data_IF_841926920662
#
_entry.id   IF_841926920662
#
_cell.length_a   1.000
_cell.length_b   1.000
_cell.length_c   1.000
_cell.angle_alpha   90.00
_cell.angle_beta   90.00
_cell.angle_gamma   90.00
#
_symmetry.space_group_name_H-M   'P 1'
#
loop_
_entity.id
_entity.type
_entity.pdbx_description
1 polymer ?
#
# COMPACT_ATOMS: atom_id res chain seq x y z
N UNK A 1 28.21 48.45 -0.85
CA UNK A 1 28.29 47.49 0.75
C UNK A 1 26.86 46.61 1.03
N UNK A 2 26.72 45.80 0.88
CA UNK A 2 25.02 45.66 1.28
C UNK A 2 25.62 45.08 3.22
N UNK A 3 24.59 45.31 3.58
CA UNK A 3 24.38 45.60 5.10
C UNK A 3 24.23 44.06 5.24
N UNK A 4 24.58 42.87 6.05
CA UNK A 4 24.29 42.12 6.94
C UNK A 4 23.41 41.78 7.94
N UNK A 5 21.78 41.59 6.79
CA UNK A 5 21.06 41.38 7.43
C UNK A 5 20.95 40.57 9.23
N UNK A 6 20.79 41.39 10.18
CA UNK A 6 21.42 41.28 11.57
C UNK A 6 20.60 39.50 11.77
N UNK A 7 21.59 38.74 12.07
CA UNK A 7 21.07 37.38 12.22
C UNK A 7 20.13 37.32 13.82
N UNK A 8 19.15 36.43 13.67
CA UNK A 8 18.08 36.13 14.69
C UNK A 8 18.96 36.16 16.00
N UNK A 9 18.61 36.56 16.98
CA UNK A 9 19.51 36.20 17.83
C UNK A 9 19.56 34.97 18.53
N UNK A 10 20.35 34.65 19.48
CA UNK A 10 21.30 33.03 19.50
C UNK A 10 19.72 32.11 20.33
N UNK A 11 18.66 33.11 20.79
CA UNK A 11 17.59 32.69 21.80
C UNK A 11 16.55 32.12 20.79
N UNK A 12 16.68 33.12 19.71
CA UNK A 12 15.57 32.59 19.14
C UNK A 12 15.81 31.20 17.67
N UNK A 13 17.51 31.36 17.63
CA UNK A 13 17.75 30.38 16.63
C UNK A 13 17.94 29.11 17.09
N UNK A 14 18.24 28.72 18.23
CA UNK A 14 18.29 27.54 18.90
C UNK A 14 16.68 26.85 19.66
N UNK A 15 15.53 27.36 19.65
CA UNK A 15 14.56 26.99 19.51
C UNK A 15 13.68 26.75 18.29
N UNK A 16 14.21 27.57 17.39
CA UNK A 16 14.02 27.49 15.84
C UNK A 16 14.15 25.95 15.47
N UNK A 17 15.42 26.03 15.32
CA UNK A 17 16.60 25.20 14.98
C UNK A 17 16.21 23.89 15.47
N UNK A 18 16.02 23.55 17.00
CA UNK A 18 15.49 22.37 17.95
C UNK A 18 13.96 22.14 17.09
N UNK A 19 13.21 22.92 17.19
CA UNK A 19 11.62 22.51 16.49
C UNK A 19 11.61 21.67 15.44
N UNK A 20 12.45 22.42 14.55
CA UNK A 20 12.74 21.85 12.95
C UNK A 20 13.50 20.92 13.03
N UNK A 21 14.53 20.90 13.11
CA UNK A 21 15.12 19.11 13.81
C UNK A 21 14.61 18.25 14.51
N UNK A 22 13.37 18.45 15.70
CA UNK A 22 12.71 17.32 16.14
C UNK A 22 11.34 16.91 15.15
N UNK A 23 10.65 17.72 14.24
CA UNK A 23 9.76 18.14 13.58
C UNK A 23 10.23 17.18 12.20
N UNK A 24 11.97 16.99 11.81
CA UNK A 24 12.33 16.20 10.65
C UNK A 24 12.51 15.05 11.13
N UNK A 25 12.56 14.72 12.36
CA UNK A 25 13.24 13.50 12.72
C UNK A 25 11.21 12.71 13.32
N UNK A 26 10.22 13.25 13.56
CA UNK A 26 9.05 12.68 14.08
C UNK A 26 8.54 12.45 12.09
N UNK A 27 8.65 13.07 11.44
CA UNK A 27 8.36 13.05 9.92
C UNK A 27 8.96 11.89 9.39
N UNK A 28 10.37 11.86 9.89
CA UNK A 28 11.21 10.74 9.24
C UNK A 28 10.46 9.26 9.62
N UNK A 29 10.52 9.21 11.16
CA UNK A 29 10.35 8.36 11.62
C UNK A 29 8.46 7.52 11.26
N UNK A 30 7.72 8.73 11.16
CA UNK A 30 6.67 8.73 10.60
C UNK A 30 6.01 8.36 9.40
N UNK A 31 7.11 8.67 8.28
CA UNK A 31 7.61 8.07 7.02
C UNK A 31 7.60 6.53 6.98
N UNK A 32 8.77 6.20 7.50
CA UNK A 32 9.28 5.00 8.22
C UNK A 32 8.39 3.96 8.45
N UNK A 33 7.82 4.05 9.64
CA UNK A 33 6.72 3.25 10.05
C UNK A 33 5.60 3.45 9.29
N UNK A 34 5.14 4.41 8.80
CA UNK A 34 3.82 3.88 7.70
C UNK A 34 4.26 3.14 6.51
N UNK A 35 5.53 3.36 5.61
CA UNK A 35 5.77 2.58 4.81
C UNK A 35 5.83 1.03 5.38
N UNK A 36 6.49 1.10 7.10
CA UNK A 36 6.93 -0.99 7.04
C UNK A 36 5.57 -1.08 7.12
N UNK A 37 4.65 -0.33 7.92
CA UNK A 37 3.22 -1.06 8.33
C UNK A 37 2.25 -1.32 6.84
N UNK A 38 2.74 -0.69 6.01
CA UNK A 38 2.17 -0.79 4.54
C UNK A 38 2.27 -2.21 3.94
N UNK A 39 3.99 -2.04 3.87
CA UNK A 39 4.70 -3.27 3.37
C UNK A 39 4.41 -4.63 4.19
N UNK A 40 4.54 -4.65 5.49
CA UNK A 40 4.21 -5.73 6.37
C UNK A 40 2.28 -6.36 6.27
N UNK A 41 1.92 -5.43 6.27
CA UNK A 41 0.24 -5.42 6.01
C UNK A 41 0.02 -5.72 4.29
N UNK A 42 1.02 -5.55 3.50
CA UNK A 42 0.87 -5.97 1.73
C UNK A 42 0.84 -7.03 1.99
N UNK A 43 2.76 -7.51 2.65
CA UNK A 43 3.27 -8.73 2.18
C UNK A 43 2.99 -10.16 3.09
N UNK A 44 1.90 -9.62 4.70
CA UNK A 44 1.04 -10.73 5.06
C UNK A 44 -0.19 -10.72 4.44
N UNK A 45 -0.99 -9.92 4.22
CA UNK A 45 -2.41 -9.50 3.93
C UNK A 45 -2.50 -10.14 2.48
N UNK A 46 -1.68 -9.73 1.18
CA UNK A 46 -2.22 -9.51 -0.12
C UNK A 46 -1.34 -10.11 -0.82
N UNK A 47 0.40 -10.25 -0.73
CA UNK A 47 1.20 -10.61 -0.82
C UNK A 47 1.11 -11.48 -2.43
N UNK A 48 0.81 -12.65 -2.00
CA UNK A 48 0.64 -13.54 -3.26
C UNK A 48 0.11 -12.97 -4.58
N UNK A 49 -0.86 -12.02 -3.99
CA UNK A 49 -1.88 -12.02 -5.12
C UNK A 49 -1.06 -10.25 -5.63
N UNK A 50 0.04 -9.74 -5.03
CA UNK A 50 0.87 -8.50 -5.23
C UNK A 50 2.02 -9.23 -5.98
N UNK A 51 2.23 -9.95 -5.98
CA UNK A 51 3.59 -10.63 -6.74
C UNK A 51 3.81 -11.50 -8.02
N UNK A 52 2.62 -12.20 -8.24
CA UNK A 52 2.18 -13.02 -9.08
C UNK A 52 1.90 -12.79 -9.81
N UNK A 53 1.84 -12.38 -11.32
CA UNK A 53 1.33 -12.16 -12.44
C UNK A 53 -0.42 -12.90 -12.31
N UNK A 54 0.21 -14.48 -12.52
CA UNK A 54 -0.83 -15.70 -12.58
C UNK A 54 -1.95 -15.72 -11.43
N UNK A 55 -1.29 -14.74 -10.35
CA UNK A 55 -2.04 -14.48 -9.18
C UNK A 55 -3.52 -13.48 -9.03
N UNK A 56 -2.94 -12.20 -10.08
CA UNK A 56 -3.75 -11.06 -10.42
C UNK A 56 -5.47 -11.84 -11.31
N UNK A 57 -5.90 -12.55 -10.43
CA UNK A 57 -7.76 -12.90 -11.37
C UNK A 57 -8.36 -11.56 -11.24
N UNK A 58 -9.77 -11.18 -11.74
CA UNK A 58 -11.01 -10.93 -11.56
C UNK A 58 -11.94 -11.05 -10.43
N UNK A 59 -11.42 -12.20 -9.99
CA UNK A 59 -12.41 -12.00 -8.59
C UNK A 59 -11.62 -11.94 -7.21
N UNK A 60 -10.74 -12.14 -6.68
CA UNK A 60 -9.80 -11.84 -5.69
C UNK A 60 -9.22 -10.68 -5.35
N UNK A 61 -7.93 -10.60 -6.34
CA UNK A 61 -7.18 -9.53 -6.77
C UNK A 61 -7.91 -8.40 -6.35
N UNK A 62 -8.53 -7.49 -6.65
CA UNK A 62 -9.68 -6.54 -6.59
C UNK A 62 -9.88 -6.64 -5.23
N UNK A 63 -10.38 -7.72 -4.53
CA UNK A 63 -10.84 -7.71 -3.23
C UNK A 63 -9.64 -6.93 -2.32
N UNK A 64 -9.02 -7.84 -2.09
CA UNK A 64 -8.18 -7.77 -1.86
C UNK A 64 -6.76 -6.75 -1.60
N UNK A 65 -7.01 -6.27 -2.83
CA UNK A 65 -6.07 -4.69 -3.02
C UNK A 65 -6.98 -3.81 -2.53
N UNK A 66 -8.70 -3.85 -2.74
CA UNK A 66 -9.16 -2.87 -2.17
C UNK A 66 -9.43 -2.80 -0.57
N UNK A 67 -8.98 -3.99 0.16
CA UNK A 67 -9.05 -3.83 1.44
C UNK A 67 -7.67 -3.55 2.02
N UNK A 68 -6.41 -3.67 1.36
CA UNK A 68 -5.03 -3.03 1.44
C UNK A 68 -5.16 -1.27 1.49
N UNK A 69 -5.82 -0.93 0.08
CA UNK A 69 -5.84 0.65 0.16
C UNK A 69 -7.26 1.09 0.65
N UNK A 70 -8.20 0.48 1.20
CA UNK A 70 -9.27 1.33 2.33
C UNK A 70 -8.59 1.48 3.14
N UNK A 71 -8.10 0.42 4.07
CA UNK A 71 -7.54 0.47 5.26
C UNK A 71 -6.25 1.30 5.88
N UNK A 72 -5.32 1.22 4.82
CA UNK A 72 -4.27 1.90 5.00
C UNK A 72 -4.40 3.56 4.48
N UNK A 73 -4.59 3.88 3.15
CA UNK A 73 -4.86 5.23 2.54
C UNK A 73 -5.39 6.46 3.25
N UNK A 74 -6.82 5.88 3.97
CA UNK A 74 -7.39 7.41 4.62
C UNK A 74 -6.54 7.71 5.83
N UNK A 75 -6.27 6.51 6.73
CA UNK A 75 -5.49 7.13 7.82
C UNK A 75 -4.17 7.43 7.36
N UNK A 76 -3.46 7.32 6.48
CA UNK A 76 -1.89 7.69 6.54
C UNK A 76 -2.27 9.78 5.64
N UNK A 77 -3.03 9.49 5.14
CA UNK A 77 -3.53 10.79 4.06
C UNK A 77 -3.63 12.20 5.66
N UNK A 78 -4.92 11.00 7.04
CA UNK A 78 -5.47 11.92 7.94
C UNK A 78 -3.72 12.45 8.75
N UNK A 79 -2.91 11.40 8.88
CA UNK A 79 -1.84 11.44 10.52
C UNK A 79 -0.83 12.52 9.17
N UNK A 80 -0.36 12.55 8.25
CA UNK A 80 0.27 13.91 7.21
C UNK A 80 0.03 14.90 7.50
N UNK A 81 -1.88 15.03 7.35
CA UNK A 81 -2.16 16.31 7.79
C UNK A 81 -2.35 16.84 8.61
N UNK A 82 -2.56 15.84 9.85
CA UNK A 82 -2.96 16.70 11.34
C UNK A 82 -1.99 16.91 11.94
N UNK A 83 -0.73 16.11 11.28
CA UNK A 83 0.40 16.77 12.61
C UNK A 83 1.95 17.56 11.66
N UNK A 84 1.94 17.34 10.22
CA UNK A 84 3.10 18.05 9.29
C UNK A 84 1.94 18.94 8.02
N UNK A 85 0.83 18.72 8.14
CA UNK A 85 -0.06 19.78 7.23
C UNK A 85 0.44 19.41 5.82
N UNK A 86 0.79 18.06 5.41
CA UNK A 86 1.21 17.48 4.43
C UNK A 86 -0.06 16.86 3.95
N UNK A 87 -0.36 17.10 2.29
CA UNK A 87 -1.93 16.78 2.31
C UNK A 87 -1.80 15.41 0.85
N UNK A 88 -0.79 14.89 0.74
CA UNK A 88 -0.36 13.90 -0.25
C UNK A 88 0.14 12.76 0.77
N UNK A 89 -0.24 12.61 2.04
CA UNK A 89 -0.08 11.94 2.76
C UNK A 89 0.16 10.15 2.09
N UNK A 90 -0.93 9.65 1.74
CA UNK A 90 -1.16 8.24 1.29
C UNK A 90 0.04 8.43 -0.05
N UNK A 91 -0.04 9.15 -1.16
CA UNK A 91 0.67 9.28 -2.47
C UNK A 91 2.46 8.76 -1.73
N UNK A 92 2.72 9.79 -0.59
CA UNK A 92 4.00 10.05 -0.01
C UNK A 92 4.31 8.94 0.22
N UNK A 93 3.73 7.74 1.26
CA UNK A 93 4.01 6.46 1.99
C UNK A 93 4.02 5.35 0.89
N UNK A 94 3.00 5.56 -0.36
CA UNK A 94 2.80 4.45 -1.09
C UNK A 94 4.34 4.69 -2.16
N UNK A 95 5.00 5.98 -2.50
CA UNK A 95 5.69 6.25 -3.48
C UNK A 95 7.16 5.66 -2.69
N UNK A 96 7.27 5.80 -0.94
CA UNK A 96 8.49 5.18 -0.66
C UNK A 96 8.44 3.20 -0.73
N UNK A 97 7.33 3.15 -0.63
CA UNK A 97 6.88 1.74 -0.46
C UNK A 97 6.98 1.26 -1.78
N UNK A 98 6.77 1.73 -2.99
CA UNK A 98 7.41 1.32 -4.20
C UNK A 98 8.49 1.34 -4.66
N UNK A 99 9.42 2.05 -3.96
CA UNK A 99 11.16 2.08 -3.58
C UNK A 99 11.52 1.12 -2.97
N UNK A 100 11.06 0.55 -2.15
CA UNK A 100 11.60 -0.37 -1.33
C UNK A 100 11.14 -1.91 -1.72
N UNK A 101 10.09 -2.02 -2.66
CA UNK A 101 9.35 -3.19 -3.14
C UNK A 101 9.60 -3.33 -4.68
N UNK A 102 10.40 -2.63 -5.11
CA UNK A 102 11.17 -2.73 -6.58
C UNK A 102 12.71 -2.82 -6.32
N UNK A 103 13.26 -2.01 -5.51
CA UNK A 103 15.01 -2.51 -5.00
C UNK A 103 14.32 -4.49 -4.88
N UNK A 104 13.21 -4.61 -3.99
CA UNK A 104 13.22 -6.36 -3.34
C UNK A 104 13.60 -7.14 -4.40
N UNK A 105 12.15 -6.58 -5.51
CA UNK A 105 11.97 -7.39 -6.54
C UNK A 105 13.35 -7.60 -7.15
N UNK A 106 13.69 -6.55 -8.00
CA UNK A 106 15.05 -6.76 -8.75
C UNK A 106 16.34 -6.98 -7.90
N UNK A 107 16.42 -7.26 -6.64
CA UNK A 107 17.72 -7.92 -5.67
C UNK A 107 17.21 -9.23 -5.67
N UNK A 108 15.74 -9.45 -5.15
CA UNK A 108 16.23 -11.24 -4.86
C UNK A 108 15.35 -11.33 -5.68
N UNK A 109 14.19 -11.35 -6.43
CA UNK A 109 12.74 -11.97 -7.07
C UNK A 109 13.66 -12.02 -8.44
N UNK A 110 14.42 -11.26 -9.22
CA UNK A 110 14.97 -11.11 -10.33
C UNK A 110 16.54 -11.43 -10.76
N UNK A 111 17.28 -10.71 -9.56
CA UNK A 111 18.57 -10.84 -9.31
C UNK A 111 18.97 -12.20 -8.64
N UNK A 112 18.37 -12.81 -7.80
CA UNK A 112 19.33 -13.60 -7.26
C UNK A 112 18.01 -14.85 -7.31
N UNK A 113 16.69 -14.82 -7.31
CA UNK A 113 16.04 -15.99 -8.01
C UNK A 113 16.05 -16.09 -9.36
N UNK A 114 16.44 -14.88 -10.40
CA UNK A 114 16.00 -15.53 -11.89
C UNK A 114 14.55 -15.42 -12.46
N UNK A 115 13.70 -14.64 -11.67
CA UNK A 115 12.23 -14.53 -11.78
C UNK A 115 12.37 -13.27 -13.16
N UNK A 116 11.53 -13.54 -14.22
CA UNK A 116 11.41 -12.43 -15.26
C UNK A 116 10.90 -11.59 -14.56
N UNK A 117 11.01 -10.17 -14.94
CA UNK A 117 10.66 -9.15 -14.28
C UNK A 117 9.27 -8.64 -14.43
N UNK A 118 8.93 -9.18 -15.90
CA UNK A 118 7.19 -9.34 -16.12
C UNK A 118 6.36 -10.44 -15.51
N UNK A 119 7.08 -11.53 -15.04
CA UNK A 119 6.18 -12.36 -14.03
C UNK A 119 5.97 -11.77 -12.19
N UNK A 120 7.08 -10.85 -12.04
CA UNK A 120 6.81 -10.40 -10.49
C UNK A 120 6.74 -8.72 -10.90
N UNK A 121 5.42 -8.44 -10.45
CA UNK A 121 5.08 -7.48 -11.02
C UNK A 121 4.21 -6.27 -10.02
N UNK A 122 4.56 -5.52 -9.84
CA UNK A 122 3.70 -4.74 -8.75
C UNK A 122 2.55 -4.39 -9.04
N UNK A 123 1.25 -4.09 -7.90
CA UNK A 123 0.21 -3.66 -8.20
C UNK A 123 0.65 -2.26 -8.46
N UNK A 124 -0.54 -1.56 -9.03
CA UNK A 124 -0.52 0.09 -9.17
C UNK A 124 -1.84 0.36 -8.27
N UNK A 125 -1.06 1.02 -7.03
CA UNK A 125 -1.93 1.79 -6.03
C UNK A 125 -1.98 3.46 -6.02
N UNK A 126 -1.41 4.16 -7.60
CA UNK A 126 -1.28 4.97 -7.33
C UNK A 126 -2.97 5.87 -7.12
N UNK A 127 -3.70 5.56 -8.02
CA UNK A 127 -4.84 6.30 -8.21
C UNK A 127 -5.63 6.29 -7.07
N UNK A 128 -5.97 4.90 -6.06
CA UNK A 128 -6.48 4.59 -4.72
C UNK A 128 -6.00 5.75 -3.92
N UNK A 129 -4.35 6.15 -3.78
CA UNK A 129 -3.46 6.77 -2.67
C UNK A 129 -3.54 8.05 -3.08
N UNK A 130 -3.94 8.60 -4.59
CA UNK A 130 -4.37 9.71 -4.89
C UNK A 130 -5.97 10.00 -4.22
N UNK A 131 -6.68 9.34 -4.39
CA UNK A 131 -8.44 9.51 -3.94
C UNK A 131 -8.19 10.07 -3.11
N UNK A 132 -7.67 8.95 -1.65
CA UNK A 132 -7.84 9.29 -0.48
C UNK A 132 -7.20 10.62 0.11
N UNK A 133 -6.05 11.33 -0.70
CA UNK A 133 -5.48 12.45 -0.60
C UNK A 133 -6.25 13.74 -0.59
N UNK A 134 -7.31 13.45 -1.90
CA UNK A 134 -7.88 14.54 -2.28
C UNK A 134 -9.65 14.50 -2.04
N UNK A 135 -9.73 13.04 -1.43
CA UNK A 135 -11.06 13.19 -0.78
C UNK A 135 -10.55 14.05 0.88
N UNK A 136 -9.24 14.43 1.38
CA UNK A 136 -9.11 15.47 2.34
C UNK A 136 -8.79 16.53 2.09
N UNK A 137 -8.66 16.80 0.95
CA UNK A 137 -8.57 18.13 0.41
C UNK A 137 -10.19 18.53 -0.09
N UNK A 138 -10.71 18.20 -0.87
CA UNK A 138 -11.92 18.40 -1.71
C UNK A 138 -13.00 18.56 -1.14
N UNK A 139 -12.92 17.90 0.16
CA UNK A 139 -14.17 17.53 0.75
C UNK A 139 -14.03 18.73 2.38
N UNK A 140 -13.00 18.86 2.77
CA UNK A 140 -12.73 19.42 3.50
C UNK A 140 -13.10 19.34 4.93
N UNK A 141 -13.41 17.54 4.84
CA UNK A 141 -13.91 16.36 6.05
C UNK A 141 -12.69 16.38 7.37
N UNK A 142 -12.04 17.54 7.68
CA UNK A 142 -11.39 17.29 8.71
C UNK A 142 -12.16 17.38 9.92
N UNK A 143 -13.34 18.11 9.81
CA UNK A 143 -14.62 18.33 10.94
C UNK A 143 -15.43 16.75 11.00
N UNK A 144 -15.36 15.62 9.74
CA UNK A 144 -16.31 14.95 10.37
C UNK A 144 -15.37 13.60 9.46
N UNK A 145 -14.78 13.01 10.59
CA UNK A 145 -14.07 12.01 10.09
C UNK A 145 -14.18 10.41 9.69
N UNK A 146 -15.97 10.03 10.03
CA UNK A 146 -16.86 9.06 10.13
C UNK A 146 -16.79 9.20 8.32
N UNK A 147 -17.44 10.18 7.88
CA UNK A 147 -17.78 10.62 6.25
C UNK A 147 -16.32 10.68 5.88
N UNK A 148 -14.89 11.23 5.99
CA UNK A 148 -14.10 11.27 5.53
C UNK A 148 -13.41 9.39 5.10
N UNK A 149 -13.61 8.64 5.98
CA UNK A 149 -13.14 7.71 6.17
C UNK A 149 -13.81 7.05 4.88
N UNK A 150 -15.47 7.03 5.29
CA UNK A 150 -16.21 6.72 4.16
C UNK A 150 -16.12 6.72 2.41
N UNK A 151 -15.97 8.12 2.21
CA UNK A 151 -15.42 8.32 1.24
C UNK A 151 -14.18 8.23 0.67
N UNK A 152 -13.51 8.57 1.22
CA UNK A 152 -11.78 8.16 0.67
C UNK A 152 -12.07 6.17 0.73
N UNK A 153 -12.38 5.76 1.42
CA UNK A 153 -12.12 4.01 1.26
C UNK A 153 -12.97 3.53 0.21
N UNK A 154 -14.34 4.08 -0.21
CA UNK A 154 -15.07 3.70 -1.34
C UNK A 154 -14.47 4.29 -2.53
N UNK A 155 -13.88 6.00 -2.68
CA UNK A 155 -13.34 6.42 -3.73
C UNK A 155 -11.63 5.28 -4.35
N UNK A 156 -11.12 4.99 -3.06
CA UNK A 156 -9.87 4.18 -3.34
C UNK A 156 -10.00 3.00 -3.76
N UNK A 157 -11.31 2.45 -3.17
CA UNK A 157 -11.52 1.02 -3.67
C UNK A 157 -12.15 0.92 -5.11
N UNK A 158 -12.60 1.65 -5.39
CA UNK A 158 -13.56 2.23 -6.84
C UNK A 158 -12.29 2.17 -7.93
N UNK A 159 -10.76 2.76 -7.45
CA UNK A 159 -10.22 2.89 -8.53
C UNK A 159 -8.85 2.03 -7.95
N UNK A 160 -8.74 0.47 -7.61
CA UNK A 160 -8.06 -0.24 -7.55
C UNK A 160 -8.53 -0.60 -8.99
N UNK A 161 -9.27 -1.19 -9.43
CA UNK A 161 -9.55 -2.21 -10.96
C UNK A 161 -8.87 -0.98 -11.80
N UNK A 162 -9.19 0.03 -11.77
CA UNK A 162 -9.22 1.32 -13.18
C UNK A 162 -7.86 1.38 -12.74
N UNK A 163 -7.05 1.47 -11.80
CA UNK A 163 -5.45 1.61 -11.59
C UNK A 163 -5.00 0.32 -11.75
N UNK A 164 -5.16 -0.69 -11.43
CA UNK A 164 -4.62 -2.04 -11.65
C UNK A 164 -4.47 -2.73 -13.42
N UNK A 165 -5.60 -2.78 -13.35
CA UNK A 165 -6.34 -4.25 -14.59
C UNK A 165 -5.89 -3.19 -15.83
N UNK A 166 -6.29 -2.08 -15.78
CA UNK A 166 -6.06 -1.12 -17.39
C UNK A 166 -4.67 -0.89 -17.73
N UNK A 167 -3.24 -0.47 -16.66
CA UNK A 167 -2.56 -0.30 -16.93
C UNK A 167 -1.38 -1.40 -17.25
N UNK A 168 -1.32 -2.88 -16.15
CA UNK A 168 -0.18 -3.50 -16.04
C UNK A 168 -0.96 -4.92 -16.62
N UNK A 169 -1.94 -5.28 -16.55
CA UNK A 169 -2.18 -6.84 -16.78
C UNK A 169 -2.84 -7.10 -18.25
N UNK A 170 -3.34 -5.65 -18.93
CA UNK A 170 -4.53 -6.11 -20.28
C UNK A 170 -3.75 -6.80 -21.23
N UNK A 171 -2.51 -6.76 -21.24
CA UNK A 171 -1.77 -7.21 -22.24
C UNK A 171 -1.92 -9.16 -21.96
N UNK A 172 -1.45 -9.39 -20.57
CA UNK A 172 -1.20 -10.61 -20.93
C UNK A 172 -2.53 -11.57 -19.81
N UNK A 173 -3.58 -10.78 -19.77
CA UNK A 173 -4.95 -11.36 -19.56
C UNK A 173 -5.66 -11.29 -20.72
N UNK A 174 -5.64 -10.45 -21.47
CA UNK A 174 -6.30 -10.34 -22.80
C UNK A 174 -6.02 -11.13 -24.31
N UNK A 175 -4.63 -11.41 -24.36
CA UNK A 175 -4.15 -12.20 -25.36
C UNK A 175 -4.12 -13.94 -25.26
N UNK A 176 -4.86 -14.52 -25.86
CA UNK A 176 -4.52 -16.13 -25.10
C UNK A 176 -3.94 -17.02 -26.48
N UNK A 177 -3.03 -17.65 -26.23
CA UNK A 177 -2.18 -18.50 -26.79
C UNK A 177 -2.57 -19.80 -27.32
N UNK A 178 -2.50 -20.32 -28.09
CA UNK A 178 -3.10 -21.98 -28.87
C UNK A 178 -1.25 -22.61 -28.40
N UNK A 179 -1.56 -23.72 -27.94
CA UNK A 179 -0.20 -24.68 -27.47
C UNK A 179 -1.06 -26.21 -27.62
N UNK A 180 0.03 -26.80 -28.63
CA UNK A 180 -0.20 -28.23 -28.70
C UNK A 180 -0.52 -29.36 -27.36
N UNK A 181 -1.22 -29.73 -27.23
CA UNK A 181 -2.12 -30.26 -26.24
C UNK A 181 -1.49 -31.76 -26.22
N UNK A 182 -0.40 -31.80 -25.39
CA UNK A 182 0.85 -33.35 -25.42
C UNK A 182 -0.34 -34.26 -25.36
N UNK A 183 -1.31 -34.36 -24.71
CA UNK A 183 -2.16 -35.63 -24.53
C UNK A 183 -3.89 -35.51 -25.46
N UNK A 184 -3.46 -35.17 -25.74
CA UNK A 184 -5.42 -34.67 -27.00
C UNK A 184 -4.63 -34.60 -28.13
N UNK A 185 -3.60 -34.14 -28.41
CA UNK A 185 -2.75 -33.47 -29.94
C UNK A 185 -3.86 -31.87 -30.74
N UNK A 186 -4.53 -32.00 -30.20
CA UNK A 186 -5.15 -30.68 -30.05
C UNK A 186 -4.91 -29.52 -29.81
N UNK A 187 -4.88 -28.14 -29.83
CA UNK A 187 -4.42 -27.02 -29.71
C UNK A 187 -5.56 -26.53 -28.76
N UNK A 188 -4.78 -26.35 -27.28
CA UNK A 188 -5.49 -25.89 -26.13
C UNK A 188 -5.22 -24.29 -26.25
N UNK A 189 -6.35 -23.95 -25.96
CA UNK A 189 -6.00 -22.43 -25.56
C UNK A 189 -6.04 -21.97 -24.40
N UNK A 190 -4.80 -21.43 -24.12
CA UNK A 190 -4.75 -20.67 -22.89
C UNK A 190 -4.24 -19.18 -22.82
N UNK A 191 -4.69 -18.29 -21.49
CA UNK A 191 -4.56 -16.43 -21.36
C UNK A 191 -2.50 -16.85 -21.57
N UNK A 192 -1.79 -16.17 -21.82
CA UNK A 192 -0.64 -15.95 -21.67
C UNK A 192 -0.41 -15.78 -20.20
N UNK A 193 -0.85 -15.45 -18.96
CA UNK A 193 -0.40 -15.69 -18.00
C UNK A 193 -0.48 -17.20 -17.28
N UNK A 194 -1.18 -17.99 -17.70
CA UNK A 194 -1.37 -19.57 -17.63
C UNK A 194 -0.19 -20.26 -18.21
N UNK A 195 0.18 -19.86 -19.16
CA UNK A 195 1.50 -20.30 -19.87
C UNK A 195 2.52 -19.57 -19.44
N UNK A 196 3.01 -18.47 -18.66
CA UNK A 196 4.40 -17.75 -17.66
C UNK A 196 3.98 -18.99 -16.77
N UNK A 197 3.08 -18.95 -16.20
CA UNK A 197 2.96 -20.48 -15.10
C UNK A 197 3.50 -21.45 -15.24
N UNK A 198 2.97 -22.12 -16.17
CA UNK A 198 3.78 -23.24 -16.80
C UNK A 198 5.52 -23.33 -16.96
N UNK A 199 5.56 -22.37 -17.44
CA UNK A 199 7.12 -22.16 -17.73
C UNK A 199 8.06 -22.03 -16.49
N UNK A 200 7.88 -21.52 -15.62
CA UNK A 200 8.31 -20.88 -14.99
C UNK A 200 7.84 -21.32 -13.44
N UNK A 201 8.42 -22.55 -13.06
CA UNK A 201 8.44 -23.73 -11.45
C UNK A 201 8.64 -22.61 -10.63
N UNK A 202 7.89 -22.58 -9.69
CA UNK A 202 7.42 -21.84 -8.50
C UNK A 202 7.65 -22.56 -7.14
N UNK A 203 8.78 -22.58 -6.92
CA UNK A 203 8.83 -24.19 -5.79
C UNK A 203 8.98 -23.16 -4.64
N UNK A 204 7.83 -22.70 -3.46
CA UNK A 204 7.23 -24.29 -3.54
C UNK A 204 5.41 -23.93 -3.41
N UNK A 205 5.12 -23.73 -4.45
CA UNK A 205 3.72 -23.05 -4.41
C UNK A 205 2.73 -24.10 -5.75
N UNK A 206 2.39 -25.25 -5.23
CA UNK A 206 1.73 -25.97 -5.78
C UNK A 206 0.10 -25.72 -6.11
N UNK A 207 -0.33 -26.24 -7.84
CA UNK A 207 -0.97 -25.33 -8.44
C UNK A 207 -2.20 -25.14 -8.39
N UNK A 208 -2.90 -26.25 -7.62
CA UNK A 208 -3.59 -26.41 -6.85
C UNK A 208 -4.54 -25.09 -6.09
N UNK A 209 -3.56 -24.61 -5.10
CA UNK A 209 -3.43 -23.25 -4.14
C UNK A 209 -4.27 -22.11 -5.31
N UNK A 210 -3.90 -22.10 -6.27
CA UNK A 210 -4.86 -20.99 -7.30
C UNK A 210 -6.15 -21.19 -7.74
N UNK A 211 -5.68 -22.28 -8.78
CA UNK A 211 -6.55 -23.08 -9.48
C UNK A 211 -8.42 -23.65 -8.70
N UNK A 212 -8.20 -23.09 -6.83
CA UNK A 212 -9.39 -23.41 -6.31
C UNK A 212 -10.07 -21.95 -6.30
N UNK A 213 -9.89 -21.17 -7.46
CA UNK A 213 -10.22 -19.75 -7.68
C UNK A 213 -10.77 -19.42 -8.65
N UNK A 214 -10.93 -20.29 -9.41
CA UNK A 214 -11.40 -20.17 -11.04
C UNK A 214 -13.15 -19.94 -11.23
N UNK A 215 -13.45 -19.12 -11.64
CA UNK A 215 -14.49 -18.74 -12.34
C UNK A 215 -15.30 -19.50 -13.39
N UNK A 216 -16.86 -19.62 -13.11
CA UNK A 216 -17.48 -20.01 -12.22
C UNK A 216 -17.84 -20.66 -11.27
N UNK A 217 -17.80 -19.99 -9.43
CA UNK A 217 -17.53 -21.21 -8.35
C UNK A 217 -18.95 -21.74 -7.93
N UNK A 218 -18.83 -22.29 -7.49
CA UNK A 218 -20.38 -23.27 -7.02
C UNK A 218 -20.20 -23.01 -5.83
N UNK A 219 -20.95 -21.89 -5.17
CA UNK A 219 -21.26 -21.37 -3.87
C UNK A 219 -21.36 -22.94 -3.34
N UNK A 220 -21.01 -23.59 -2.39
CA UNK A 220 -21.16 -24.46 -1.51
C UNK A 220 -21.48 -24.49 -0.14
N UNK A 221 -21.11 -23.79 0.15
CA UNK A 221 -21.23 -23.72 1.77
C UNK A 221 -21.08 -22.42 2.70
N UNK A 222 -21.90 -22.10 3.58
CA UNK A 222 -21.38 -21.19 4.85
C UNK A 222 -19.56 -21.30 5.76
N UNK A 223 -19.26 -22.20 5.18
CA UNK A 223 -17.71 -22.77 5.19
C UNK A 223 -16.48 -22.29 4.29
N UNK A 224 -16.90 -21.83 3.13
CA UNK A 224 -16.05 -21.56 2.53
C UNK A 224 -14.75 -20.64 2.35
N UNK A 225 -13.57 -20.79 2.28
CA UNK A 225 -12.30 -19.96 2.38
C UNK A 225 -12.88 -18.32 2.29
N UNK A 226 -13.68 -17.97 1.51
CA UNK A 226 -14.23 -16.63 1.48
C UNK A 226 -14.91 -15.98 2.24
N UNK A 227 -15.29 -16.56 3.55
CA UNK A 227 -16.05 -15.85 5.04
C UNK A 227 -14.56 -15.91 5.49
N UNK A 228 -13.84 -16.90 6.34
CA UNK A 228 -12.90 -17.08 6.91
C UNK A 228 -11.75 -16.23 6.66
N UNK A 229 -11.54 -15.78 4.93
CA UNK A 229 -11.03 -14.58 4.71
C UNK A 229 -11.20 -13.68 4.43
N UNK A 230 -12.53 -13.49 4.12
CA UNK A 230 -12.92 -11.86 4.82
C UNK A 230 -13.01 -11.33 6.08
N UNK A 231 -13.29 -12.52 6.88
CA UNK A 231 -13.10 -12.16 8.44
C UNK A 231 -12.07 -11.97 8.87
N UNK A 232 -11.01 -12.60 8.24
CA UNK A 232 -9.75 -12.47 8.98
C UNK A 232 -8.77 -11.24 8.44
N UNK A 233 -9.70 -10.95 6.95
CA UNK A 233 -8.68 -9.52 6.62
C UNK A 233 -9.57 -8.60 7.30
N UNK A 234 -10.66 -8.56 7.80
CA UNK A 234 -11.25 -7.61 8.71
C UNK A 234 -10.76 -7.52 9.77
N UNK A 235 -10.45 -8.66 10.85
CA UNK A 235 -9.59 -8.47 11.75
C UNK A 235 -8.50 -8.06 11.53
N UNK A 236 -7.82 -8.58 10.72
CA UNK A 236 -6.41 -8.00 10.52
C UNK A 236 -6.09 -6.55 10.13
N UNK A 237 -7.52 -5.96 9.33
CA UNK A 237 -7.12 -4.69 9.23
C UNK A 237 -7.89 -3.89 10.33
N UNK A 238 -8.39 -4.05 11.53
CA UNK A 238 -8.87 -3.71 12.62
C UNK A 238 -7.43 -3.44 13.31
N UNK A 239 -6.92 -4.90 13.71
CA UNK A 239 -5.31 -5.17 14.41
C UNK A 239 -4.63 -3.92 14.19
N UNK A 240 -4.27 -3.80 12.60
CA UNK A 240 -2.71 -3.42 12.29
C UNK A 240 -3.49 -1.73 12.50
N UNK A 241 -4.57 -1.53 11.34
CA UNK A 241 -5.09 -0.09 11.90
C UNK A 241 -5.16 0.70 13.08
N UNK A 242 -5.21 -0.52 14.22
CA UNK A 242 -5.26 -0.15 16.12
C UNK A 242 -3.81 -0.30 16.41
N UNK A 243 -2.81 -1.06 16.04
CA UNK A 243 -1.16 -0.89 16.19
C UNK A 243 -0.89 0.71 15.56
N UNK A 244 -0.66 0.49 14.01
CA UNK A 244 -0.87 1.58 13.49
C UNK A 244 -1.20 3.13 14.60
N UNK A 245 -2.14 3.40 14.57
CA UNK A 245 -2.53 4.18 15.67
C UNK A 245 -1.79 4.79 17.10
N UNK A 246 -1.82 3.14 17.36
CA UNK A 246 -0.96 3.39 18.83
C UNK A 246 0.46 3.58 18.70
N UNK A 247 0.96 3.15 17.67
CA UNK A 247 2.66 4.10 17.55
C UNK A 247 2.51 4.85 17.00
N UNK A 248 1.67 5.72 16.10
CA UNK A 248 1.69 6.70 15.77
C UNK A 248 1.29 7.98 16.75
N UNK A 249 0.50 7.51 17.73
CA UNK A 249 -0.09 8.50 18.75
C UNK A 249 1.42 8.71 19.76
N UNK A 250 2.02 6.91 20.26
CA UNK A 250 3.58 7.09 21.26
C UNK A 250 4.64 7.94 20.38
N UNK A 251 4.85 8.58 19.16
CA UNK A 251 5.53 9.14 18.39
C UNK A 251 5.33 10.58 18.45
N UNK A 252 3.79 10.66 18.47
CA UNK A 252 3.47 12.48 18.92
C UNK A 252 3.07 12.59 20.18
N UNK A 253 2.96 12.07 21.24
CA UNK A 253 3.52 11.99 22.52
C UNK A 253 4.80 12.36 22.72
N UNK A 254 6.01 11.54 22.61
CA UNK A 254 7.22 11.99 22.43
C UNK A 254 7.69 13.52 21.93
N UNK A 255 7.27 13.74 20.88
CA UNK A 255 7.46 14.88 19.70
C UNK A 255 6.82 16.11 20.79
N UNK A 256 5.67 16.00 21.22
CA UNK A 256 4.83 17.04 22.25
C UNK A 256 5.65 17.28 23.76
N UNK A 257 6.09 16.11 24.02
CA UNK A 257 6.79 16.07 25.25
C UNK A 257 8.34 16.83 25.03
N UNK A 258 9.43 16.17 24.03
CA UNK A 258 10.30 16.79 23.74
C UNK A 258 10.22 18.40 23.50
N UNK A 259 9.69 19.14 22.70
CA UNK A 259 9.45 20.16 22.22
C UNK A 259 9.23 21.22 23.61
N UNK A 260 8.43 20.80 24.38
CA UNK A 260 8.07 21.17 25.51
C UNK A 260 9.26 20.93 26.61
N UNK A 261 10.03 20.28 26.44
CA UNK A 261 11.46 20.14 27.18
C UNK A 261 12.31 21.17 26.75
N UNK A 262 12.75 20.75 25.72
CA UNK A 262 13.63 22.03 24.55
C UNK A 262 13.37 23.43 24.56
N UNK A 263 12.04 23.81 24.39
CA UNK A 263 11.27 25.02 23.99
C UNK A 263 10.76 25.51 25.34
N UNK A 264 11.38 26.20 26.03
CA UNK A 264 10.75 27.17 27.03
C UNK A 264 9.52 27.70 26.51
N UNK A 265 8.31 28.02 27.15
CA UNK A 265 7.96 28.84 26.55
C UNK A 265 8.15 30.08 27.01
N UNK A 266 7.72 31.45 25.32
CA UNK A 266 8.24 31.93 25.03
C UNK A 266 7.54 33.36 26.43
N UNK A 267 8.97 33.70 27.27
CA UNK A 267 8.82 34.73 28.31
C UNK A 267 8.61 33.92 29.91
N UNK A 268 9.47 32.73 29.91
CA UNK A 268 10.50 32.58 31.35
C UNK A 268 11.71 32.80 31.34
#
# INVERSE_FOLDING_TARGET
>A
MATATAEAPETVRAPFFTTKVITFIAFTATLIFSQNMFAVSSQIGVGDWEFWIDWKDYAWAPFVYTWIVAVHFPVYSWIFNKFFKIYFGSTLVLMFWFLQRTLMIQLFYVGMNNYPFNYVQLPSYLFPAMAADFALLLFGLKKHMGLYVLVSAFLAGVLVVPGHFLFLNTPFLLTNVGYPDPFTGGIHTMPVWSLIRMTIPKAPIPSYIAEGFTWPLPYKSFYDPYIIMTGFMGIMGVVWSGFTYIFLKSIFYGYEKTIKHFVKPAGA
#
